data_IF_339918814999
#
_entry.id   IF_339918814999
#
_cell.length_a   1.000
_cell.length_b   1.000
_cell.length_c   1.000
_cell.angle_alpha   90.00
_cell.angle_beta   90.00
_cell.angle_gamma   90.00
#
_symmetry.space_group_name_H-M   'P 1'
#
loop_
_entity.id
_entity.type
_entity.pdbx_description
1 polymer ?
#
# COMPACT_ATOMS: atom_id res chain seq x y z
N UNK A 1 -29.47 -6.85 -2.77
CA UNK A 1 -28.83 -8.03 -2.80
C UNK A 1 -27.58 -8.31 -2.48
N UNK A 2 -27.52 -9.19 -4.04
CA UNK A 2 -26.20 -9.71 -4.58
C UNK A 2 -25.19 -8.27 -5.05
N UNK A 3 -25.68 -7.42 -5.44
CA UNK A 3 -24.96 -5.92 -5.76
C UNK A 3 -23.78 -5.65 -4.94
N UNK A 4 -24.25 -5.67 -3.54
CA UNK A 4 -23.76 -5.09 -2.15
C UNK A 4 -22.69 -6.15 -1.88
N UNK A 5 -23.18 -7.54 -2.37
CA UNK A 5 -21.57 -8.51 -1.60
C UNK A 5 -21.21 -8.22 -3.07
N UNK A 6 -21.47 -8.16 -4.10
CA UNK A 6 -20.26 -7.84 -4.83
C UNK A 6 -19.35 -6.98 -4.87
N UNK A 7 -19.95 -5.61 -4.59
CA UNK A 7 -19.57 -4.46 -3.81
C UNK A 7 -18.24 -4.57 -2.84
N UNK A 8 -18.67 -5.21 -2.37
CA UNK A 8 -18.17 -5.32 -0.79
C UNK A 8 -16.65 -6.44 -1.35
N UNK A 9 -16.68 -7.16 -1.56
CA UNK A 9 -16.05 -8.50 -2.35
C UNK A 9 -15.33 -7.88 -3.31
N UNK A 10 -15.37 -7.22 -4.38
CA UNK A 10 -14.52 -6.57 -5.36
C UNK A 10 -14.37 -5.50 -5.32
N UNK A 11 -14.70 -4.19 -4.39
CA UNK A 11 -14.22 -2.99 -4.33
C UNK A 11 -14.70 -2.21 -5.28
N UNK A 12 -14.34 -0.86 -5.36
CA UNK A 12 -14.39 0.19 -6.49
C UNK A 12 -14.46 -0.12 -7.77
N UNK A 13 -13.80 -1.36 -8.24
CA UNK A 13 -13.74 -1.54 -9.69
C UNK A 13 -14.76 -2.43 -9.97
N UNK A 14 -15.00 -3.27 -9.44
CA UNK A 14 -16.19 -4.31 -9.46
C UNK A 14 -17.82 -3.64 -9.70
N UNK A 15 -17.32 -2.55 -8.75
CA UNK A 15 -18.49 -1.71 -8.26
C UNK A 15 -18.81 -0.44 -9.47
N UNK A 16 -17.48 0.03 -10.33
CA UNK A 16 -17.67 0.69 -11.61
C UNK A 16 -17.62 0.14 -12.77
N UNK A 17 -17.16 -1.12 -12.86
CA UNK A 17 -17.66 -1.90 -14.39
C UNK A 17 -19.03 -2.57 -13.90
N UNK A 18 -19.54 -2.43 -12.62
CA UNK A 18 -21.30 -3.32 -13.38
C UNK A 18 -22.22 -1.74 -13.12
N UNK A 19 -21.67 -1.05 -13.16
CA UNK A 19 -22.63 0.58 -12.98
C UNK A 19 -22.30 0.87 -14.59
N UNK A 20 -21.09 0.66 -15.22
CA UNK A 20 -21.14 0.47 -16.46
C UNK A 20 -21.72 -0.32 -17.54
N UNK A 21 -21.96 -1.24 -16.90
CA UNK A 21 -22.98 -2.15 -17.28
C UNK A 21 -24.03 -2.20 -17.61
N UNK A 22 -24.87 -1.72 -16.38
CA UNK A 22 -26.35 -1.19 -15.69
C UNK A 22 -26.26 0.37 -16.78
N UNK A 23 -25.27 1.04 -17.22
CA UNK A 23 -25.73 1.98 -17.89
C UNK A 23 -25.81 1.50 -19.33
N UNK A 24 -25.45 0.65 -19.69
CA UNK A 24 -25.04 0.05 -21.43
C UNK A 24 -26.77 -0.10 -21.44
N UNK A 25 -26.98 -0.90 -20.42
CA UNK A 25 -28.41 -1.85 -20.35
C UNK A 25 -29.76 -0.92 -20.32
N UNK A 26 -29.64 0.46 -20.21
CA UNK A 26 -30.36 1.57 -20.01
C UNK A 26 -30.44 2.33 -20.85
N UNK A 27 -29.12 2.25 -21.67
CA UNK A 27 -29.21 3.03 -23.11
C UNK A 27 -29.60 2.82 -23.68
N UNK A 28 -31.02 4.26 -24.17
CA UNK A 28 -31.97 4.21 -25.14
C UNK A 28 -31.35 4.79 -26.47
N UNK A 29 -30.05 4.98 -26.45
CA UNK A 29 -29.14 5.97 -27.50
C UNK A 29 -28.25 5.37 -28.04
N UNK A 30 -27.51 5.13 -29.40
CA UNK A 30 -26.76 4.26 -29.32
C UNK A 30 -24.81 5.12 -28.92
N UNK A 31 -25.16 6.08 -28.51
CA UNK A 31 -24.15 7.58 -28.15
C UNK A 31 -24.05 6.59 -26.35
N UNK A 32 -25.20 6.66 -25.58
CA UNK A 32 -25.07 6.41 -24.50
C UNK A 32 -24.61 4.81 -24.16
N UNK A 33 -24.94 4.04 -24.93
CA UNK A 33 -24.21 2.80 -25.83
C UNK A 33 -22.68 2.76 -25.24
N UNK A 34 -22.21 3.49 -26.12
CA UNK A 34 -20.91 3.59 -26.53
C UNK A 34 -19.82 4.15 -25.46
N UNK A 35 -20.60 5.57 -24.68
CA UNK A 35 -19.81 6.07 -23.47
C UNK A 35 -19.93 5.12 -22.63
N UNK A 36 -20.99 4.14 -22.41
CA UNK A 36 -20.81 3.07 -21.08
C UNK A 36 -20.03 1.97 -21.54
N UNK A 37 -19.67 1.61 -22.68
CA UNK A 37 -18.71 0.75 -23.03
C UNK A 37 -17.02 1.18 -23.26
N UNK A 38 -17.23 2.35 -23.43
CA UNK A 38 -15.90 3.16 -23.30
C UNK A 38 -15.21 3.49 -21.67
N UNK A 39 -16.03 3.84 -20.93
CA UNK A 39 -16.23 3.40 -19.63
C UNK A 39 -15.88 2.52 -18.57
N UNK A 40 -16.55 1.68 -19.39
CA UNK A 40 -16.24 0.02 -19.08
C UNK A 40 -14.78 -0.39 -19.16
N UNK A 41 -14.06 0.06 -21.01
CA UNK A 41 -12.73 -0.66 -21.20
C UNK A 41 -11.86 0.35 -20.00
N UNK A 42 -12.03 1.86 -20.04
CA UNK A 42 -11.12 2.63 -18.91
C UNK A 42 -10.93 1.88 -17.86
N UNK A 43 -11.78 1.67 -16.89
CA UNK A 43 -11.29 1.09 -15.81
C UNK A 43 -11.21 -0.36 -15.92
N UNK A 44 -11.70 -0.90 -16.60
CA UNK A 44 -10.36 -2.48 -17.18
C UNK A 44 -8.88 -1.72 -17.64
N UNK A 45 -8.55 -1.03 -18.55
CA UNK A 45 -7.29 -0.46 -18.72
C UNK A 45 -6.94 -0.02 -17.12
N UNK A 46 -7.29 0.72 -16.68
CA UNK A 46 -6.54 1.06 -15.36
C UNK A 46 -6.58 0.27 -14.45
N UNK A 47 -6.97 -0.93 -14.45
CA UNK A 47 -6.78 -2.64 -13.58
C UNK A 47 -5.93 -2.98 -14.22
N UNK A 48 -5.66 -3.25 -15.12
CA UNK A 48 -3.99 -3.70 -15.64
C UNK A 48 -3.21 -2.76 -15.40
N UNK A 49 -3.01 -1.55 -15.59
CA UNK A 49 -1.86 -0.33 -15.31
C UNK A 49 -1.73 -0.38 -14.05
N UNK A 50 -2.62 -0.98 -13.16
CA UNK A 50 -2.59 -0.87 -11.58
C UNK A 50 -1.67 -2.23 -11.44
N UNK A 51 -2.47 -3.40 -11.97
CA UNK A 51 -1.60 -4.03 -11.70
C UNK A 51 -0.30 -4.81 -12.22
N UNK A 52 0.34 -4.04 -13.62
CA UNK A 52 1.75 -3.59 -14.09
C UNK A 52 2.67 -3.33 -12.85
N UNK A 53 2.04 -2.23 -12.71
CA UNK A 53 2.77 -1.17 -11.39
C UNK A 53 2.74 -2.09 -10.05
N UNK A 54 1.91 -2.93 -10.10
CA UNK A 54 1.94 -3.87 -8.31
C UNK A 54 3.04 -4.64 -9.01
N UNK A 55 3.52 -5.73 -10.08
CA UNK A 55 4.00 -6.24 -10.19
C UNK A 55 5.53 -5.89 -10.62
N UNK A 56 5.32 -4.90 -10.99
CA UNK A 56 6.85 -3.61 -10.89
C UNK A 56 7.46 -3.24 -9.62
N UNK A 57 6.57 -2.90 -8.78
CA UNK A 57 7.00 -3.15 -7.36
C UNK A 57 6.92 -4.14 -6.25
N UNK A 58 6.88 -5.32 -6.59
CA UNK A 58 6.62 -6.98 -6.24
C UNK A 58 8.23 -7.27 -6.50
N UNK A 59 8.80 -7.20 -8.15
CA UNK A 59 9.69 -7.39 -8.69
C UNK A 59 11.21 -6.24 -7.86
N UNK A 60 11.05 -5.21 -7.72
CA UNK A 60 12.02 -4.01 -7.78
C UNK A 60 12.43 -4.22 -5.81
N UNK A 61 10.65 -4.80 -5.00
CA UNK A 61 10.89 -4.48 -3.60
C UNK A 61 10.66 -5.58 -2.82
N UNK A 62 9.92 -6.85 -3.51
CA UNK A 62 10.18 -7.60 -2.69
C UNK A 62 8.19 -7.83 -2.47
N UNK A 63 7.76 -9.05 -1.79
CA UNK A 63 6.85 -9.40 -1.37
C UNK A 63 6.34 -8.67 -0.13
N UNK A 64 5.22 -8.38 0.66
CA UNK A 64 5.05 -7.82 1.98
C UNK A 64 5.86 -8.67 2.85
N UNK A 65 5.24 -10.24 2.71
CA UNK A 65 5.22 -11.43 3.16
C UNK A 65 6.82 -11.99 3.86
N UNK A 66 7.58 -11.48 2.73
CA UNK A 66 8.84 -11.96 2.94
C UNK A 66 9.49 -11.78 4.44
N UNK A 67 10.18 -12.53 4.59
CA UNK A 67 10.70 -12.98 6.32
C UNK A 67 11.49 -11.48 6.65
N UNK A 68 12.52 -11.16 5.98
CA UNK A 68 13.03 -9.92 6.09
C UNK A 68 11.51 -8.51 6.60
N UNK A 69 10.89 -8.34 5.57
CA UNK A 69 10.08 -7.34 5.91
C UNK A 69 8.90 -7.80 7.37
N UNK A 70 8.61 -8.98 7.66
CA UNK A 70 8.39 -9.70 8.62
C UNK A 70 8.78 -9.15 9.74
N UNK A 71 10.13 -9.35 10.00
CA UNK A 71 10.96 -9.33 10.97
C UNK A 71 10.85 -7.60 11.59
N UNK A 72 10.81 -6.66 10.23
CA UNK A 72 11.03 -5.39 10.97
C UNK A 72 9.33 -4.70 10.68
N UNK A 73 8.33 -5.04 10.81
CA UNK A 73 6.80 -5.23 11.01
C UNK A 73 7.11 -5.85 12.50
N UNK A 74 7.59 -6.27 13.26
CA UNK A 74 7.83 -6.42 15.21
C UNK A 74 8.06 -5.53 15.62
N UNK A 75 9.51 -5.02 14.62
CA UNK A 75 10.05 -4.19 15.01
C UNK A 75 9.27 -2.49 15.73
N UNK A 76 8.66 -2.14 14.26
CA UNK A 76 8.05 -1.04 13.56
C UNK A 76 6.67 -1.13 14.80
N UNK A 77 5.78 -2.11 14.99
CA UNK A 77 5.16 -2.68 16.10
C UNK A 77 5.28 -1.88 17.31
N UNK A 78 6.29 -2.23 17.64
CA UNK A 78 6.90 -2.25 19.16
C UNK A 78 7.15 -0.80 19.05
N UNK A 79 7.67 0.40 18.09
CA UNK A 79 8.26 1.67 18.26
C UNK A 79 6.89 2.19 18.24
N UNK A 80 6.09 1.82 17.13
CA UNK A 80 4.48 2.72 17.01
C UNK A 80 3.90 2.22 18.31
N UNK A 81 4.21 1.29 19.41
CA UNK A 81 3.35 1.51 20.56
C UNK A 81 4.13 2.80 21.42
N UNK A 82 5.12 2.19 21.41
CA UNK A 82 6.09 3.05 22.61
C UNK A 82 5.70 4.54 22.39
N UNK A 83 5.80 5.42 20.75
CA UNK A 83 5.49 6.26 20.21
C UNK A 83 3.96 6.89 20.93
N UNK A 84 3.27 6.34 20.60
CA UNK A 84 1.43 6.38 20.84
C UNK A 84 1.09 6.00 21.66
N UNK A 85 1.33 4.84 22.62
CA UNK A 85 0.71 4.48 23.61
C UNK A 85 1.25 5.19 24.64
N UNK A 86 2.81 4.87 25.09
CA UNK A 86 4.05 5.44 26.19
C UNK A 86 3.98 6.91 26.29
N UNK A 87 4.23 6.97 24.72
CA UNK A 87 4.67 8.63 24.86
C UNK A 87 3.34 9.76 24.89
N UNK A 88 2.78 9.56 23.34
CA UNK A 88 1.74 10.36 23.32
C UNK A 88 0.96 10.39 24.03
N UNK A 89 0.23 9.15 24.64
CA UNK A 89 -0.91 9.10 25.70
C UNK A 89 -0.53 9.17 26.84
N UNK A 90 0.94 8.90 27.07
CA UNK A 90 1.67 8.77 28.58
C UNK A 90 0.62 8.01 29.33
N UNK A 91 -0.12 7.09 28.45
CA UNK A 91 -0.46 5.51 29.28
C UNK A 91 0.43 4.74 29.62
N UNK A 92 1.34 4.39 28.95
CA UNK A 92 2.93 3.90 28.94
C UNK A 92 3.67 2.94 30.65
N UNK A 93 3.08 1.74 30.47
CA UNK A 93 3.64 1.41 31.42
C UNK A 93 5.17 0.34 30.62
N UNK A 94 5.20 0.17 29.23
CA UNK A 94 6.23 -0.57 28.65
C UNK A 94 7.96 -0.20 28.95
N UNK A 95 8.32 -0.95 29.57
CA UNK A 95 9.78 -0.98 29.80
C UNK A 95 10.72 -0.94 28.02
N UNK A 96 11.74 0.30 28.58
CA UNK A 96 12.66 0.00 27.33
C UNK A 96 13.00 -1.46 26.63
N UNK A 97 13.29 -1.41 25.27
CA UNK A 97 14.10 -2.64 24.87
C UNK A 97 15.08 -2.66 25.26
N UNK A 98 15.83 -3.71 26.12
CA UNK A 98 17.24 -3.65 26.84
C UNK A 98 17.84 -4.76 26.32
N UNK A 99 19.42 -4.59 26.34
CA UNK A 99 20.14 -5.36 25.99
C UNK A 99 20.69 -5.30 24.35
N UNK A 100 21.34 -6.20 23.86
CA UNK A 100 21.39 -6.36 22.22
C UNK A 100 20.19 -5.77 21.27
N UNK A 101 18.58 -6.37 22.10
CA UNK A 101 17.80 -6.27 20.94
C UNK A 101 17.81 -4.04 20.58
N UNK A 102 17.97 -3.17 21.56
CA UNK A 102 17.70 -2.00 21.77
C UNK A 102 19.04 -1.41 20.60
N UNK A 103 19.95 -1.91 20.64
CA UNK A 103 21.29 -1.98 19.79
C UNK A 103 21.03 -2.04 18.42
N UNK A 104 20.46 -3.23 18.12
CA UNK A 104 19.98 -3.92 16.48
C UNK A 104 18.65 -3.20 15.79
N UNK A 105 17.89 -2.82 16.85
CA UNK A 105 16.68 -2.23 16.83
C UNK A 105 17.13 -0.67 16.30
N UNK A 106 17.98 -0.19 16.98
CA UNK A 106 18.28 1.55 16.56
C UNK A 106 19.18 1.23 15.03
N UNK A 107 19.80 0.68 15.07
CA UNK A 107 20.98 -0.07 13.31
C UNK A 107 20.54 -0.49 12.48
N UNK A 108 19.00 -1.13 12.49
CA UNK A 108 18.14 -1.29 11.45
C UNK A 108 17.31 -0.65 11.16
N UNK A 109 17.20 0.66 11.99
CA UNK A 109 16.26 1.87 11.73
C UNK A 109 17.34 2.86 11.03
N UNK A 110 18.36 2.86 12.18
CA UNK A 110 19.52 3.66 11.20
C UNK A 110 19.88 3.33 9.56
N UNK A 111 19.73 1.98 9.36
CA UNK A 111 20.54 1.60 7.74
C UNK A 111 19.39 1.70 7.11
N UNK A 112 17.65 1.45 7.63
CA UNK A 112 16.78 2.23 6.33
C UNK A 112 16.53 3.20 6.37
N UNK A 113 16.61 4.21 7.35
CA UNK A 113 16.07 5.67 7.03
C UNK A 113 17.42 6.31 6.44
N UNK A 114 19.18 5.62 6.77
CA UNK A 114 19.74 6.34 6.35
C UNK A 114 20.56 5.99 4.72
N UNK A 115 20.19 4.68 3.94
CA UNK A 115 20.55 4.62 2.89
C UNK A 115 20.70 5.86 1.86
N UNK A 116 19.66 6.41 1.92
CA UNK A 116 19.36 7.32 0.78
C UNK A 116 19.82 8.47 0.89
N UNK A 117 19.91 9.29 2.43
CA UNK A 117 20.74 10.08 3.40
C UNK A 117 22.02 9.86 2.76
N UNK A 118 22.87 8.67 3.34
CA UNK A 118 24.45 8.42 2.53
C UNK A 118 24.67 8.36 1.29
N UNK A 119 23.70 7.94 0.42
CA UNK A 119 23.64 8.20 -1.05
C UNK A 119 23.82 9.48 -1.44
N UNK A 120 22.50 10.66 -1.43
CA UNK A 120 22.77 11.79 -1.80
C UNK A 120 23.70 12.41 -1.28
N UNK A 121 24.14 12.22 0.18
CA UNK A 121 25.73 12.70 0.45
C UNK A 121 26.75 12.25 -0.14
N UNK A 122 27.02 11.05 -0.53
CA UNK A 122 27.76 10.47 -1.22
C UNK A 122 27.42 11.13 -3.44
N UNK A 123 26.45 11.44 -3.58
CA UNK A 123 26.61 11.77 -4.80
C UNK A 123 26.99 13.54 -4.74
N UNK A 124 27.03 13.86 -4.03
CA UNK A 124 27.17 15.69 -3.58
C UNK A 124 28.65 15.61 -3.45
N UNK A 125 29.26 15.26 -2.42
CA UNK A 125 31.12 14.84 -2.68
C UNK A 125 31.80 14.40 -3.96
N UNK A 126 31.09 12.90 -4.86
CA UNK A 126 31.50 12.75 -6.01
C UNK A 126 31.56 14.07 -6.99
N UNK A 127 31.01 15.13 -6.67
CA UNK A 127 30.68 16.00 -7.67
C UNK A 127 31.88 17.19 -7.60
#
# INVERSE_FOLDING_TARGET
MWLAIMQFIGGPVVSGLINAYNSYLKAKTQDAAIAADLAGKEIAAQTVEAQAIQQLKIAEIGHPYEPEKLAFYVTLVFYAKCIVWDTILGLGTTPALHGDVSTWAGMIMGFYFGKRTFENVARIIKR
#
